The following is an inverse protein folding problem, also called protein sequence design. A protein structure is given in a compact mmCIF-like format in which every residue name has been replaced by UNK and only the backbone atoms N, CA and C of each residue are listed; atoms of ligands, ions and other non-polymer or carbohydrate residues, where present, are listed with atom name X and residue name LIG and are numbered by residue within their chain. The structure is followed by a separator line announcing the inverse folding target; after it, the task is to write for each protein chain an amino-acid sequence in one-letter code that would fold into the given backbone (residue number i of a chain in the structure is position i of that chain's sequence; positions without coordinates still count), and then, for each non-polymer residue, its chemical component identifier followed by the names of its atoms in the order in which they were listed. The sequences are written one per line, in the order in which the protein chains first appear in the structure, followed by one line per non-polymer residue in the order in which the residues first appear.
data_IF_006893191515
#
_entry.id   IF_006893191515
#
_cell.length_a   1.000
_cell.length_b   1.000
_cell.length_c   1.000
_cell.angle_alpha   90.00
_cell.angle_beta   90.00
_cell.angle_gamma   90.00
#
_symmetry.space_group_name_H-M   'P 1'
#
loop_
_entity.id
_entity.type
_entity.pdbx_description
1 polymer ?
#
# COMPACT_ATOMS: atom_id res chain seq x y z
N UNK A 1 1.81 -9.67 3.75
CA UNK A 1 1.28 -9.17 4.96
C UNK A 1 1.83 -10.86 5.49
N UNK A 2 2.01 -11.34 5.93
CA UNK A 2 2.81 -12.36 6.43
C UNK A 2 3.90 -11.50 7.56
N UNK A 3 5.28 -10.98 6.83
CA UNK A 3 6.74 -10.89 7.57
C UNK A 3 6.42 -9.57 8.35
N UNK A 4 6.02 -8.51 7.58
CA UNK A 4 5.50 -7.02 8.37
C UNK A 4 4.70 -7.56 9.84
N UNK A 5 3.70 -8.32 9.58
CA UNK A 5 3.06 -8.99 10.99
C UNK A 5 3.84 -9.20 12.11
N UNK A 6 4.85 -9.62 11.96
CA UNK A 6 5.80 -11.17 12.22
C UNK A 6 6.46 -9.80 13.21
N UNK A 7 7.17 -8.76 12.52
CA UNK A 7 8.04 -8.28 13.00
C UNK A 7 6.75 -7.20 13.61
N UNK A 8 5.86 -6.44 13.49
CA UNK A 8 5.26 -5.90 14.32
C UNK A 8 4.28 -6.40 15.54
N UNK A 9 4.42 -8.02 15.46
CA UNK A 9 4.33 -8.28 16.94
C UNK A 9 5.28 -8.92 17.72
N UNK A 10 6.76 -9.04 16.80
CA UNK A 10 7.82 -8.80 17.90
C UNK A 10 8.12 -7.90 18.50
N UNK A 11 7.53 -6.87 17.80
CA UNK A 11 8.30 -5.48 18.55
C UNK A 11 7.15 -5.10 19.25
N UNK A 12 5.68 -5.45 19.33
CA UNK A 12 4.81 -5.64 19.95
C UNK A 12 5.07 -6.17 21.69
N UNK A 13 5.50 -7.06 21.91
CA UNK A 13 5.76 -8.27 22.82
C UNK A 13 7.11 -7.08 23.45
N UNK A 14 8.45 -7.01 22.54
CA UNK A 14 9.90 -6.40 23.48
C UNK A 14 9.56 -5.10 24.00
N UNK A 15 8.01 -4.26 23.30
CA UNK A 15 8.03 -3.10 24.31
C UNK A 15 7.28 -2.88 25.55
N UNK A 16 6.43 -3.53 26.10
CA UNK A 16 5.94 -3.92 27.41
C UNK A 16 7.14 -4.29 28.35
N UNK A 17 8.20 -4.95 27.77
CA UNK A 17 9.37 -5.81 28.80
C UNK A 17 10.20 -4.88 29.02
N UNK A 18 10.55 -3.70 27.80
CA UNK A 18 11.10 -2.72 27.94
C UNK A 18 10.80 -1.30 28.62
N UNK A 19 9.42 -1.05 28.98
CA UNK A 19 8.70 -0.69 29.44
C UNK A 19 8.60 -1.02 31.30
N UNK A 20 8.08 -1.97 31.86
CA UNK A 20 8.55 -2.88 32.73
C UNK A 20 10.06 -2.75 33.07
N UNK A 21 10.87 -3.32 32.81
CA UNK A 21 12.24 -2.78 33.21
C UNK A 21 12.57 -1.13 33.40
N UNK A 22 11.82 -0.36 32.90
CA UNK A 22 12.12 1.40 32.57
C UNK A 22 11.37 1.57 34.32
N UNK A 23 10.41 1.11 34.40
CA UNK A 23 9.58 1.19 35.35
C UNK A 23 9.63 0.24 36.98
N UNK A 24 10.66 -1.15 36.68
CA UNK A 24 10.78 -1.69 37.69
C UNK A 24 11.05 -0.85 39.48
N UNK A 25 11.76 0.60 39.07
CA UNK A 25 12.13 0.93 40.64
C UNK A 25 11.27 2.13 41.18
N UNK A 26 10.40 2.81 40.64
CA UNK A 26 9.91 3.85 41.00
C UNK A 26 8.86 4.35 39.86
N UNK A 27 7.49 4.11 40.00
CA UNK A 27 6.49 4.53 38.66
C UNK A 27 6.38 6.39 38.75
N UNK A 28 6.94 7.31 38.78
CA UNK A 28 7.20 8.69 39.14
C UNK A 28 7.11 9.05 37.72
N UNK A 29 7.00 10.57 37.51
CA UNK A 29 6.55 11.31 36.50
C UNK A 29 8.08 11.50 35.75
N UNK A 30 9.42 11.35 36.23
CA UNK A 30 10.48 11.60 35.74
C UNK A 30 10.59 10.25 34.90
N UNK A 31 10.09 9.01 35.59
CA UNK A 31 10.45 7.60 34.30
C UNK A 31 9.71 7.85 33.20
N UNK A 32 8.52 8.38 33.24
CA UNK A 32 7.44 8.24 32.07
C UNK A 32 8.17 9.10 30.93
N UNK A 33 8.48 10.26 31.27
CA UNK A 33 9.00 11.25 30.37
C UNK A 33 10.46 10.27 29.75
N UNK A 34 11.38 10.03 30.70
CA UNK A 34 11.89 9.03 29.84
C UNK A 34 11.51 7.94 28.65
N UNK A 35 10.54 7.49 29.17
CA UNK A 35 9.51 6.63 28.38
C UNK A 35 9.14 7.35 26.75
N UNK A 36 8.45 8.74 27.12
CA UNK A 36 8.16 9.61 26.14
C UNK A 36 9.25 10.15 24.91
N UNK A 37 10.02 10.19 25.60
CA UNK A 37 11.36 10.66 25.40
C UNK A 37 12.26 9.19 24.20
N UNK A 38 11.99 8.27 24.63
CA UNK A 38 11.98 6.92 23.77
C UNK A 38 11.28 6.74 22.82
N UNK A 39 9.56 6.95 22.92
CA UNK A 39 8.82 6.52 21.99
C UNK A 39 8.89 7.94 20.83
N UNK A 40 8.97 8.94 20.96
CA UNK A 40 9.70 9.64 20.26
C UNK A 40 10.97 9.56 19.12
N UNK A 41 11.87 9.05 20.02
CA UNK A 41 13.32 8.53 19.58
C UNK A 41 13.04 7.65 18.35
N UNK A 42 12.43 6.28 18.70
CA UNK A 42 12.20 5.28 17.58
C UNK A 42 10.65 5.59 16.63
N UNK A 43 9.96 7.12 16.68
CA UNK A 43 8.97 7.05 15.99
C UNK A 43 9.40 7.88 14.80
N UNK A 44 10.68 8.85 15.59
CA UNK A 44 11.93 9.59 14.50
C UNK A 44 12.58 8.44 13.62
N UNK A 45 13.26 7.29 13.85
CA UNK A 45 14.10 7.03 13.58
C UNK A 45 13.18 5.96 12.69
N UNK A 46 12.07 5.48 12.87
CA UNK A 46 11.33 4.89 12.21
C UNK A 46 11.22 5.84 10.74
N UNK A 47 10.74 6.97 10.62
CA UNK A 47 10.60 8.36 9.75
C UNK A 47 11.78 8.07 8.90
N UNK A 48 13.37 8.71 9.50
CA UNK A 48 14.31 8.50 9.19
C UNK A 48 15.05 7.63 8.01
N UNK A 49 14.47 6.17 8.51
CA UNK A 49 14.58 5.03 7.86
C UNK A 49 14.05 5.03 6.83
N UNK A 50 12.55 5.30 6.47
CA UNK A 50 11.72 5.39 5.41
C UNK A 50 12.06 6.44 4.63
N UNK A 51 13.12 7.61 5.33
CA UNK A 51 12.96 8.35 4.37
C UNK A 51 14.27 8.40 3.62
N UNK A 52 15.58 7.52 3.90
CA UNK A 52 16.69 7.21 3.42
C UNK A 52 16.46 6.20 2.40
N UNK A 53 15.70 4.72 2.50
CA UNK A 53 15.28 3.44 2.07
C UNK A 53 14.27 3.82 1.23
N UNK A 54 13.37 4.00 1.87
CA UNK A 54 11.65 4.16 0.83
C UNK A 54 12.25 5.15 -0.42
N UNK A 55 11.27 4.58 -1.05
CA UNK A 55 10.50 5.38 -2.32
C UNK A 55 9.14 5.87 -2.17
N UNK A 56 8.90 6.52 -2.99
CA UNK A 56 7.54 7.42 -2.79
C UNK A 56 6.51 6.32 -4.28
N UNK A 57 7.74 5.81 -5.13
CA UNK A 57 7.29 5.23 -6.12
C UNK A 57 6.45 4.35 -6.19
N UNK A 58 5.52 4.21 -6.90
CA UNK A 58 4.28 2.96 -6.66
C UNK A 58 5.45 1.38 -7.27
N UNK A 59 5.35 0.99 -6.44
CA UNK A 59 5.71 -0.67 -6.57
C UNK A 59 5.84 -1.30 -7.51
N UNK A 60 5.97 -2.15 -8.41
CA UNK A 60 6.08 -2.86 -9.81
C UNK A 60 4.56 -3.87 -9.44
N UNK A 61 4.49 -4.39 -8.04
CA UNK A 61 3.94 -5.82 -7.66
C UNK A 61 2.13 -4.57 -6.88
N UNK A 62 2.03 -2.94 -6.97
CA UNK A 62 0.59 -2.75 -6.97
C UNK A 62 0.09 -2.92 -8.15
N UNK A 63 0.22 -2.88 -9.10
CA UNK A 63 -0.19 -3.73 -10.27
C UNK A 63 -1.12 -4.81 -10.93
N UNK A 64 -1.53 -5.41 -10.86
CA UNK A 64 -2.23 -6.98 -11.82
C UNK A 64 -1.61 -6.66 -12.81
N UNK A 65 -0.47 -7.76 -13.01
CA UNK A 65 0.07 -8.18 -14.30
C UNK A 65 -0.62 -7.82 -15.64
N UNK A 66 -1.98 -7.55 -16.04
CA UNK A 66 -2.91 -7.52 -17.05
C UNK A 66 -3.69 -6.22 -17.42
N UNK A 67 -3.59 -5.25 -16.70
CA UNK A 67 -4.76 -4.22 -16.85
C UNK A 67 -4.18 -3.15 -18.04
N UNK A 68 -2.92 -3.04 -18.80
CA UNK A 68 -2.33 -2.43 -19.82
C UNK A 68 -2.78 -2.74 -20.79
N UNK A 69 -2.77 -4.41 -21.29
CA UNK A 69 -2.52 -4.79 -22.48
C UNK A 69 -4.29 -5.35 -23.05
N UNK A 70 -5.17 -5.21 -21.71
CA UNK A 70 -6.49 -5.89 -22.41
C UNK A 70 -7.77 -4.93 -22.58
N UNK A 71 -7.03 -3.10 -22.38
CA UNK A 71 -7.78 -2.20 -22.94
C UNK A 71 -8.27 -1.92 -24.05
N UNK A 72 -6.87 -1.85 -24.92
CA UNK A 72 -7.32 -1.37 -25.85
C UNK A 72 -7.54 -2.34 -26.93
N UNK A 73 -7.20 -4.21 -26.92
CA UNK A 73 -7.75 -4.96 -27.70
C UNK A 73 -9.42 -5.17 -27.17
N UNK A 74 -10.01 -4.82 -26.00
CA UNK A 74 -11.39 -4.60 -25.88
C UNK A 74 -11.85 -3.54 -26.23
N UNK A 75 -11.81 -2.37 -26.51
CA UNK A 75 -12.24 -1.03 -26.74
C UNK A 75 -12.04 -1.44 -28.37
N UNK A 76 -11.19 -1.50 -29.10
CA UNK A 76 -10.41 -1.62 -30.44
C UNK A 76 -12.05 -3.18 -31.11
N UNK A 77 -11.70 -4.03 -30.54
CA UNK A 77 -12.71 -4.81 -31.08
C UNK A 77 -14.76 -4.39 -30.81
N UNK A 78 -14.71 -3.67 -29.83
CA UNK A 78 -16.17 -2.83 -29.76
C UNK A 78 -16.07 -2.01 -30.53
N UNK A 79 -15.30 -1.22 -30.64
CA UNK A 79 -15.91 0.00 -32.03
C UNK A 79 -15.68 -0.76 -33.55
N UNK A 80 -14.90 -1.94 -33.35
CA UNK A 80 -15.41 -2.96 -35.13
C UNK A 80 -16.30 -3.37 -35.16
N UNK A 81 -16.82 -4.48 -34.10
CA UNK A 81 -18.28 -5.00 -34.02
C UNK A 81 -19.48 -3.90 -34.39
N UNK A 82 -19.70 -2.45 -33.53
CA UNK A 82 -20.25 -1.51 -33.52
C UNK A 82 -20.09 -1.03 -35.10
N UNK A 83 -19.23 -0.72 -36.07
CA UNK A 83 -19.08 -0.19 -37.07
C UNK A 83 -19.68 -1.36 -38.32
N UNK A 84 -19.27 -2.84 -37.98
CA UNK A 84 -19.44 -3.92 -38.64
C UNK A 84 -21.67 -3.47 -38.93
N UNK A 85 -22.39 -3.37 -37.18
CA UNK A 85 -23.75 -3.35 -37.29
C UNK A 85 -24.29 -2.03 -37.74
N UNK A 86 -23.13 -1.41 -37.77
CA UNK A 86 -23.74 0.17 -38.55
C UNK A 86 -23.77 -0.20 -40.17
N UNK A 87 -22.20 -0.81 -40.39
CA UNK A 87 -22.49 -1.09 -42.24
C UNK A 87 -23.88 -1.78 -42.67
N UNK A 88 -23.99 -3.02 -41.90
CA UNK A 88 -25.09 -3.77 -42.31
C UNK A 88 -26.61 -2.68 -42.31
N UNK A 89 -26.43 -2.09 -40.95
CA UNK A 89 -28.08 -1.18 -40.86
C UNK A 89 -28.20 -0.36 -42.64
N UNK A 90 -27.12 0.58 -42.35
CA UNK A 90 -26.95 1.38 -43.83
C UNK A 90 -27.37 0.42 -45.21
N UNK A 91 -26.49 -0.68 -45.58
CA UNK A 91 -26.58 -1.36 -46.66
C UNK A 91 -28.44 -1.65 -46.83
N UNK A 92 -28.83 -2.55 -45.25
CA UNK A 92 -30.33 -2.90 -45.47
C UNK A 92 -30.86 -1.48 -45.58
N UNK A 93 -31.13 -0.37 -45.70
CA UNK A 93 -31.75 1.08 -45.89
C UNK A 93 -31.38 1.52 -47.74
N UNK A 94 -30.44 0.68 -47.97
CA UNK A 94 -29.92 1.22 -49.30
C UNK A 94 -30.73 0.77 -50.33
N UNK A 95 -31.23 -0.91 -49.96
CA UNK A 95 -31.51 -1.46 -50.84
C UNK A 95 -33.16 -1.87 -50.45
N UNK A 96 -33.54 -0.95 -49.63
CA UNK A 96 -35.19 -0.24 -49.71
C UNK A 96 -35.50 0.52 -50.46
#
# INVERSE_FOLDING_TARGET
MGLANTIACVAAFCFPVLVGIMTNEEQTLEQWNKIFMLCIALIMSSGIIFCVFGSADVQSWNYPENEENDKNDSDEKKIEKQTEVIAQSVDAVVHL
#
